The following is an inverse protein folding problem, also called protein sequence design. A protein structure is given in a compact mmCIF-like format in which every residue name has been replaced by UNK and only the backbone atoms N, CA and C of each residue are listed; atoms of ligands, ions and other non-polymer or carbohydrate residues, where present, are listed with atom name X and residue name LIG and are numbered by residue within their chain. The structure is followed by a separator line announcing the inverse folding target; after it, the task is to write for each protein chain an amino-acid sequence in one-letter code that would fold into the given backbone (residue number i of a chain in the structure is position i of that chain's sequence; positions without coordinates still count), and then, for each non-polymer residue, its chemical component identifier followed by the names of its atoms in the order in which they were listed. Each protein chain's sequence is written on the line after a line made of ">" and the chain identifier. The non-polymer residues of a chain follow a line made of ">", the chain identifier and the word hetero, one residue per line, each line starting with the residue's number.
data_IF_130874851721
#
_entry.id   IF_130874851721
#
_cell.length_a   1.000
_cell.length_b   1.000
_cell.length_c   1.000
_cell.angle_alpha   90.00
_cell.angle_beta   90.00
_cell.angle_gamma   90.00
#
_symmetry.space_group_name_H-M   'P 1'
#
loop_
_entity.id
_entity.type
_entity.pdbx_description
1 polymer ?
#
# COMPACT_ATOMS: atom_id res chain seq x y z
N UNK A 1 -11.94 6.74 -13.27
CA UNK A 1 -11.62 6.40 -11.74
C UNK A 1 -10.01 6.87 -12.19
N UNK A 2 -9.27 7.72 -11.47
CA UNK A 2 -8.11 7.41 -11.38
C UNK A 2 -7.18 7.39 -9.30
N UNK A 3 -6.34 6.27 -10.06
CA UNK A 3 -6.34 5.90 -8.24
C UNK A 3 -4.48 6.30 -8.15
N UNK A 4 -3.74 7.50 -7.47
CA UNK A 4 -2.39 7.37 -7.53
C UNK A 4 -2.07 6.77 -5.81
N UNK A 5 -0.86 5.74 -6.31
CA UNK A 5 -0.25 5.13 -5.82
C UNK A 5 1.24 5.54 -5.02
N UNK A 6 1.37 5.98 -3.50
CA UNK A 6 2.66 6.64 -3.08
C UNK A 6 3.59 5.57 -2.11
N UNK A 7 4.68 5.41 -2.95
CA UNK A 7 5.56 4.56 -1.82
C UNK A 7 6.60 5.44 -1.77
N UNK A 8 7.16 4.96 -0.79
CA UNK A 8 8.58 5.48 -0.19
C UNK A 8 10.04 4.32 -0.39
N UNK A 9 9.74 3.12 -0.78
CA UNK A 9 9.73 2.18 -0.23
C UNK A 9 10.03 0.57 -1.55
N UNK A 10 10.89 -0.08 -1.23
CA UNK A 10 10.96 -1.94 -1.50
C UNK A 10 9.49 -1.86 -1.96
N UNK A 11 8.81 -2.13 -3.56
CA UNK A 11 7.56 -2.33 -4.09
C UNK A 11 8.13 -3.26 -5.37
N UNK A 12 7.76 -4.62 -5.33
CA UNK A 12 7.15 -5.08 -6.54
C UNK A 12 5.72 -5.13 -6.56
N UNK A 13 5.15 -5.01 -7.40
CA UNK A 13 3.77 -5.36 -7.44
C UNK A 13 3.05 -5.49 -9.26
N UNK A 14 1.95 -6.43 -9.07
CA UNK A 14 1.29 -6.13 -10.33
C UNK A 14 0.00 -5.12 -10.09
N UNK A 15 -0.54 -4.73 -11.13
CA UNK A 15 -1.95 -4.47 -11.38
C UNK A 15 -2.69 -4.64 -12.59
N UNK A 16 -3.84 -5.03 -12.28
CA UNK A 16 -5.15 -5.35 -13.32
C UNK A 16 -5.91 -4.33 -13.37
N UNK A 17 -6.77 -3.45 -14.40
CA UNK A 17 -7.54 -2.64 -14.47
C UNK A 17 -8.19 -3.26 -15.86
N UNK A 18 -9.39 -4.04 -15.59
CA UNK A 18 -9.89 -4.22 -16.75
C UNK A 18 -10.74 -2.97 -17.91
N UNK A 19 -11.22 -1.88 -17.13
CA UNK A 19 -11.12 -1.03 -17.79
C UNK A 19 -10.45 -0.17 -17.79
N UNK A 20 -9.62 -0.25 -18.21
CA UNK A 20 -8.06 1.41 -18.92
C UNK A 20 -8.22 0.93 -20.13
N UNK A 21 -7.99 3.07 -20.79
CA UNK A 21 -7.73 2.59 -21.79
C UNK A 21 -7.15 2.11 -23.29
N UNK A 22 -6.39 1.28 -22.61
CA UNK A 22 -5.50 0.34 -23.61
C UNK A 22 -6.06 -1.38 -23.91
N UNK A 23 -7.18 -1.63 -23.50
CA UNK A 23 -7.69 -3.10 -24.14
C UNK A 23 -8.47 -2.99 -25.19
N UNK A 24 -7.44 -2.63 -26.16
CA UNK A 24 -7.72 -3.17 -27.55
C UNK A 24 -6.92 -3.96 -27.86
N UNK A 25 -7.88 -5.24 -28.14
CA UNK A 25 -6.61 -6.53 -28.07
C UNK A 25 -6.64 -6.16 -30.07
N UNK A 26 -5.67 -5.82 -30.35
CA UNK A 26 -4.52 -5.53 -31.48
C UNK A 26 -4.05 -6.68 -32.01
N UNK A 27 -4.85 -7.91 -32.49
CA UNK A 27 -3.94 -9.22 -33.06
C UNK A 27 -3.58 -8.70 -34.43
N UNK A 28 -2.92 -7.95 -34.59
CA UNK A 28 -1.87 -8.30 -35.91
C UNK A 28 -0.25 -7.37 -35.73
N UNK A 29 0.42 -8.33 -36.31
CA UNK A 29 2.14 -7.08 -36.27
C UNK A 29 2.96 -7.98 -36.56
N UNK A 30 3.70 -7.95 -37.87
CA UNK A 30 4.80 -8.90 -38.19
C UNK A 30 5.98 -8.45 -37.53
N UNK A 31 7.22 -9.91 -37.56
CA UNK A 31 8.23 -9.84 -36.81
C UNK A 31 8.94 -9.54 -38.89
N UNK A 32 9.38 -8.33 -37.67
CA UNK A 32 11.00 -7.98 -38.67
C UNK A 32 12.09 -8.07 -38.31
N UNK A 33 12.81 -9.09 -38.19
CA UNK A 33 14.31 -9.60 -37.99
C UNK A 33 15.22 -8.24 -38.53
N UNK A 34 15.74 -7.16 -38.08
CA UNK A 34 16.61 -6.28 -38.20
C UNK A 34 17.70 -6.82 -37.30
N UNK A 35 18.59 -7.75 -38.50
CA UNK A 35 20.38 -8.21 -37.69
C UNK A 35 20.73 -6.19 -38.03
N UNK A 36 21.41 -5.84 -37.37
CA UNK A 36 22.92 -5.02 -37.18
C UNK A 36 23.74 -5.14 -36.54
N UNK A 37 24.72 -5.84 -37.69
CA UNK A 37 26.02 -5.74 -37.31
C UNK A 37 26.74 -4.29 -37.17
N UNK A 38 27.00 -4.06 -35.99
CA UNK A 38 28.07 -3.56 -35.81
C UNK A 38 29.50 -3.25 -34.30
N UNK A 39 30.05 -3.71 -34.89
CA UNK A 39 31.52 -3.49 -34.38
C UNK A 39 32.02 -3.02 -33.12
N UNK A 40 32.76 -3.68 -32.47
CA UNK A 40 33.47 -3.68 -31.08
C UNK A 40 34.35 -2.13 -30.87
N UNK A 41 34.07 -1.31 -29.97
CA UNK A 41 34.53 -0.64 -28.93
C UNK A 41 33.80 -0.40 -27.77
N UNK A 42 34.95 -0.95 -26.36
CA UNK A 42 34.70 -0.98 -25.15
C UNK A 42 33.19 -0.32 -24.94
N UNK A 43 32.02 -0.67 -24.58
CA UNK A 43 30.83 0.11 -23.79
C UNK A 43 30.91 -0.05 -22.50
N UNK A 44 31.29 0.28 -21.24
CA UNK A 44 31.05 -0.01 -20.18
C UNK A 44 29.41 -0.26 -19.17
N UNK A 45 28.82 0.12 -20.02
CA UNK A 45 27.14 -0.96 -20.33
C UNK A 45 27.44 -1.97 -20.95
N UNK A 46 28.30 -2.91 -20.82
CA UNK A 46 28.27 -4.44 -21.32
C UNK A 46 28.57 -4.85 -20.28
N UNK A 47 29.12 -4.36 -19.17
CA UNK A 47 29.57 -5.10 -17.78
C UNK A 47 28.18 -4.69 -16.77
N UNK A 48 27.81 -3.59 -16.98
CA UNK A 48 26.32 -3.04 -16.01
C UNK A 48 25.31 -2.84 -16.59
N UNK A 49 24.49 -3.11 -17.20
CA UNK A 49 23.06 -2.77 -18.17
C UNK A 49 22.70 -1.88 -17.33
N UNK A 50 21.86 -0.96 -18.40
CA UNK A 50 21.06 -0.16 -18.15
C UNK A 50 19.65 -0.72 -17.44
N UNK A 51 19.17 -0.41 -16.19
CA UNK A 51 17.75 -1.08 -16.39
C UNK A 51 16.62 -0.61 -16.72
N UNK A 52 16.29 0.54 -16.26
CA UNK A 52 15.27 1.49 -17.08
C UNK A 52 15.54 2.78 -18.06
N UNK A 53 16.62 2.38 -18.82
CA UNK A 53 16.78 3.55 -20.13
C UNK A 53 18.15 2.92 -20.92
N UNK A 54 18.19 3.75 -21.68
CA UNK A 54 19.25 2.98 -22.78
C UNK A 54 20.79 3.72 -22.52
N UNK A 55 21.26 2.82 -23.36
CA UNK A 55 23.06 3.34 -23.13
C UNK A 55 23.04 3.91 -24.19
N UNK A 56 23.93 5.72 -24.10
CA UNK A 56 24.36 6.19 -24.92
C UNK A 56 25.74 6.60 -24.83
N UNK A 57 27.02 6.46 -25.76
CA UNK A 57 28.30 6.70 -24.99
C UNK A 57 28.58 6.11 -24.16
N UNK A 58 28.21 4.98 -23.67
CA UNK A 58 28.75 4.23 -22.41
C UNK A 58 28.25 5.05 -21.27
N UNK A 59 27.29 5.84 -21.06
CA UNK A 59 26.17 6.01 -19.98
C UNK A 59 25.12 5.58 -20.23
N UNK A 60 24.72 5.67 -18.68
CA UNK A 60 22.90 5.30 -18.89
C UNK A 60 21.44 6.92 -19.00
N UNK A 61 21.31 6.54 -20.24
CA UNK A 61 19.68 7.99 -19.89
C UNK A 61 19.21 7.00 -19.71
N UNK A 62 18.59 7.75 -18.42
CA UNK A 62 17.17 6.83 -17.71
C UNK A 62 15.77 7.51 -18.44
N UNK A 63 14.77 6.69 -18.64
CA UNK A 63 13.85 6.78 -18.55
C UNK A 63 13.04 7.77 -17.55
N UNK A 64 11.85 8.39 -18.31
CA UNK A 64 11.08 9.16 -17.43
C UNK A 64 10.71 8.80 -15.73
N UNK A 65 11.56 9.32 -14.27
CA UNK A 65 10.80 8.92 -13.34
C UNK A 65 11.84 7.93 -12.76
N UNK A 66 13.21 7.56 -13.58
CA UNK A 66 14.06 6.48 -13.28
C UNK A 66 15.63 7.37 -13.49
N UNK A 67 16.48 7.25 -12.06
CA UNK A 67 17.82 8.10 -12.02
C UNK A 67 18.72 6.99 -11.06
N UNK A 68 19.80 7.54 -11.51
CA UNK A 68 21.13 7.11 -11.27
C UNK A 68 22.34 6.39 -12.42
N UNK A 69 23.80 6.11 -12.14
CA UNK A 69 24.47 5.72 -12.98
C UNK A 69 23.65 4.57 -13.91
N UNK A 70 22.97 3.57 -13.61
CA UNK A 70 22.36 2.65 -14.27
C UNK A 70 20.96 2.33 -14.22
N UNK A 71 20.18 4.05 -14.21
CA UNK A 71 18.66 3.52 -13.57
C UNK A 71 17.79 3.04 -13.10
N UNK A 72 18.64 2.76 -11.72
CA UNK A 72 17.88 0.84 -10.71
C UNK A 72 17.63 1.73 -9.74
N UNK A 73 16.60 3.16 -9.75
CA UNK A 73 16.21 3.91 -8.62
C UNK A 73 15.18 4.73 -8.96
N UNK A 74 14.33 4.64 -8.57
CA UNK A 74 12.75 5.41 -8.74
C UNK A 74 12.98 6.27 -8.09
N UNK A 75 12.35 7.87 -8.69
CA UNK A 75 12.88 8.96 -8.02
C UNK A 75 11.18 9.88 -8.74
N UNK A 76 10.41 9.52 -9.52
CA UNK A 76 9.56 10.25 -10.19
C UNK A 76 8.20 9.76 -10.08
N UNK A 77 7.10 9.75 -11.08
CA UNK A 77 6.26 9.37 -11.54
C UNK A 77 5.48 9.11 -12.61
N UNK A 78 4.84 8.15 -12.63
CA UNK A 78 4.56 7.05 -13.53
C UNK A 78 3.55 6.94 -13.86
N UNK A 79 2.88 7.43 -15.36
CA UNK A 79 1.52 7.52 -15.16
C UNK A 79 0.74 5.87 -16.47
N UNK A 80 0.38 4.84 -15.83
CA UNK A 80 -0.52 3.77 -16.27
C UNK A 80 -1.41 4.07 -17.00
N UNK A 81 -1.67 3.60 -18.56
CA UNK A 81 -2.93 4.10 -18.75
C UNK A 81 -3.14 2.32 -19.49
N UNK A 82 -2.48 1.33 -19.29
CA UNK A 82 -2.57 -0.25 -19.72
C UNK A 82 -3.56 -0.79 -18.61
N UNK A 83 -4.10 -2.01 -19.05
CA UNK A 83 -5.17 -2.79 -18.68
C UNK A 83 -4.60 -3.46 -17.66
N UNK A 84 -3.25 -3.76 -17.29
CA UNK A 84 -2.46 -4.37 -16.68
C UNK A 84 -0.84 -3.80 -16.93
N UNK A 85 -0.10 -4.33 -15.52
CA UNK A 85 1.28 -3.87 -15.97
C UNK A 85 1.75 -4.26 -14.34
N UNK A 86 3.12 -3.55 -14.31
CA UNK A 86 3.90 -4.10 -13.07
C UNK A 86 4.49 -2.47 -11.83
N UNK A 87 4.03 -2.41 -11.19
CA UNK A 87 4.75 -1.23 -10.18
C UNK A 87 5.70 -1.68 -9.74
N UNK A 88 7.48 -1.04 -9.91
CA UNK A 88 8.63 -1.30 -9.64
C UNK A 88 9.05 -0.31 -8.76
N UNK A 89 9.68 -0.41 -7.67
CA UNK A 89 10.91 0.82 -7.09
C UNK A 89 12.40 0.60 -7.89
N UNK A 90 12.86 -0.54 -8.04
CA UNK A 90 13.42 -1.07 -8.59
C UNK A 90 14.15 -2.47 -8.46
N UNK A 91 15.95 -2.92 -9.11
CA UNK A 91 16.16 -4.18 -8.95
C UNK A 91 17.12 -4.50 -7.72
N UNK A 92 17.15 -3.49 -6.78
CA UNK A 92 17.85 -2.97 -5.44
C UNK A 92 17.34 -2.68 -4.41
N UNK A 93 17.89 -2.75 -2.83
CA UNK A 93 16.97 -2.13 -2.18
C UNK A 93 17.03 -0.41 -1.91
N UNK A 94 15.81 0.09 -1.95
CA UNK A 94 15.56 1.57 -1.99
C UNK A 94 16.70 1.82 -1.32
N UNK A 95 17.22 3.50 -1.89
CA UNK A 95 17.57 4.44 -0.96
C UNK A 95 17.26 5.05 -0.48
N UNK A 96 17.35 6.22 0.67
CA UNK A 96 17.20 6.74 1.79
C UNK A 96 16.52 7.69 1.06
N UNK A 97 14.85 7.87 1.01
CA UNK A 97 14.38 9.40 0.49
C UNK A 97 14.45 8.58 -0.81
N UNK A 98 14.13 7.57 -1.55
CA UNK A 98 13.11 7.51 -2.52
C UNK A 98 11.97 7.52 -2.01
N UNK A 99 11.50 8.13 -3.47
CA UNK A 99 10.25 8.62 -3.76
C UNK A 99 9.42 7.90 -5.11
N UNK A 100 8.49 7.02 -4.98
CA UNK A 100 7.63 6.78 -6.34
C UNK A 100 6.55 6.88 -6.00
N UNK A 101 5.69 7.23 -7.80
CA UNK A 101 4.27 7.42 -7.74
C UNK A 101 3.74 6.92 -9.04
N UNK A 102 2.43 6.20 -8.60
CA UNK A 102 2.04 5.15 -9.68
C UNK A 102 0.82 6.27 -10.11
N UNK A 103 0.54 6.67 -11.14
CA UNK A 103 -1.16 7.09 -11.56
C UNK A 103 -1.72 6.42 -12.35
N UNK A 104 -2.47 5.70 -11.54
CA UNK A 104 -3.47 4.40 -12.43
C UNK A 104 -4.72 5.04 -13.16
N UNK A 105 -5.21 5.32 -14.56
CA UNK A 105 -5.64 5.73 -15.10
C UNK A 105 -6.98 4.75 -15.59
N UNK A 106 -8.45 4.68 -15.18
CA UNK A 106 -9.41 3.50 -15.75
C UNK A 106 -10.85 4.60 -15.71
N UNK A 107 -11.45 3.54 -16.34
CA UNK A 107 -12.64 4.03 -16.69
C UNK A 107 -13.41 4.19 -15.59
N UNK A 108 -15.26 4.65 -15.48
CA UNK A 108 -15.53 4.62 -14.51
C UNK A 108 -16.38 3.07 -14.13
N UNK A 109 -16.48 3.05 -12.92
CA UNK A 109 -16.65 1.32 -12.02
C UNK A 109 -16.02 0.41 -12.74
N UNK A 110 -14.92 0.39 -13.16
CA UNK A 110 -13.33 -0.45 -13.40
C UNK A 110 -13.36 -0.86 -11.91
N UNK A 111 -13.08 -2.14 -12.00
CA UNK A 111 -12.06 -2.58 -10.44
C UNK A 111 -10.67 -2.31 -10.41
N UNK A 112 -10.11 -1.62 -9.59
CA UNK A 112 -8.33 -1.69 -10.20
C UNK A 112 -7.79 -3.03 -8.88
N UNK A 113 -7.37 -3.80 -8.99
CA UNK A 113 -7.25 -5.04 -8.46
C UNK A 113 -5.24 -4.77 -8.43
N UNK A 114 -4.85 -4.85 -6.99
CA UNK A 114 -3.27 -4.48 -7.00
C UNK A 114 -2.25 -6.12 -6.44
N UNK A 115 -1.46 -6.91 -6.86
CA UNK A 115 -0.83 -8.30 -6.28
C UNK A 115 0.35 -7.43 -6.16
N UNK A 116 0.83 -7.52 -5.06
CA UNK A 116 1.96 -7.89 -4.19
C UNK A 116 2.67 -9.11 -4.20
N UNK A 117 4.12 -8.82 -5.30
CA UNK A 117 4.80 -10.05 -4.83
C UNK A 117 5.82 -9.81 -4.35
N UNK A 118 6.28 -8.75 -4.04
CA UNK A 118 7.16 -8.61 -2.78
C UNK A 118 6.87 -7.03 -2.45
N UNK A 119 6.69 -6.92 -1.15
CA UNK A 119 6.53 -5.56 -0.47
C UNK A 119 7.12 -5.75 1.13
N UNK A 120 8.29 -4.77 1.06
CA UNK A 120 8.83 -4.23 2.28
C UNK A 120 9.20 -3.00 2.24
N UNK A 121 8.23 -2.83 3.58
CA UNK A 121 8.70 -1.07 4.44
C UNK A 121 9.41 -1.27 5.67
N UNK A 122 10.38 0.01 5.68
CA UNK A 122 11.13 0.11 7.04
C UNK A 122 9.67 0.48 7.93
N UNK A 123 10.35 -0.23 9.34
CA UNK A 123 8.99 -0.03 10.42
C UNK A 123 8.80 1.28 10.88
N UNK A 124 7.81 1.87 11.64
CA UNK A 124 7.56 2.95 11.73
C UNK A 124 7.81 4.32 10.67
N UNK A 125 8.64 4.08 9.26
CA UNK A 125 8.76 5.43 8.43
C UNK A 125 8.26 5.39 7.50
N UNK A 126 7.99 3.86 6.85
CA UNK A 126 7.40 3.90 5.70
C UNK A 126 6.69 3.23 5.59
N UNK A 127 6.07 3.15 4.19
CA UNK A 127 4.12 3.27 3.76
C UNK A 127 3.96 3.24 2.47
N UNK A 128 3.33 2.65 2.22
CA UNK A 128 2.65 2.93 0.86
C UNK A 128 1.27 3.71 1.20
N UNK A 129 0.88 4.56 0.25
CA UNK A 129 -0.38 5.50 0.27
C UNK A 129 -1.13 5.05 -1.21
N UNK A 130 -2.60 4.99 -0.90
CA UNK A 130 -3.36 4.71 -2.36
C UNK A 130 -4.28 5.79 -2.38
N UNK A 131 -4.58 6.53 -3.09
CA UNK A 131 -5.40 7.82 -2.86
C UNK A 131 -6.75 7.40 -4.40
N UNK A 132 -7.60 7.94 -3.93
CA UNK A 132 -8.66 7.79 -4.77
C UNK A 132 -9.00 9.30 -5.86
N UNK A 133 -7.95 9.48 -6.63
CA UNK A 133 -7.74 10.73 -7.42
C UNK A 133 -6.19 10.88 -7.92
N UNK A 134 -5.73 11.30 -8.10
CA UNK A 134 -4.81 12.56 -9.21
C UNK A 134 -3.51 12.87 -8.05
N UNK A 135 -3.77 12.96 -7.05
CA UNK A 135 -2.84 13.65 -6.38
C UNK A 135 -2.80 13.16 -4.72
N UNK A 136 -1.49 13.61 -4.10
CA UNK A 136 -1.68 13.49 -2.53
C UNK A 136 -2.86 14.46 -1.54
N UNK A 137 -3.48 15.34 -2.26
CA UNK A 137 -4.37 16.02 -1.70
C UNK A 137 -6.19 15.63 -2.00
N UNK A 138 -5.86 14.49 -2.85
CA UNK A 138 -7.22 13.27 -3.07
C UNK A 138 -7.60 12.51 -1.82
N UNK A 139 -8.73 12.05 -1.81
CA UNK A 139 -8.87 11.15 -0.86
C UNK A 139 -7.89 9.86 -0.62
N UNK A 140 -7.37 9.58 1.04
CA UNK A 140 -7.02 8.69 1.11
C UNK A 140 -7.91 6.95 1.34
N UNK A 141 -7.61 6.45 0.63
CA UNK A 141 -8.30 5.07 0.75
C UNK A 141 -7.31 4.01 1.60
N UNK A 142 -5.94 4.05 1.84
CA UNK A 142 -5.72 3.10 2.38
C UNK A 142 -3.82 3.27 2.72
N UNK A 143 -3.28 3.04 3.68
CA UNK A 143 -1.67 3.38 4.28
C UNK A 143 -1.61 1.81 4.12
N UNK A 144 -0.79 1.29 3.36
CA UNK A 144 0.09 -0.14 3.68
C UNK A 144 1.37 -0.16 4.64
N UNK A 145 1.70 -0.68 5.26
CA UNK A 145 2.90 -1.15 6.08
C UNK A 145 3.20 -2.57 6.47
N UNK A 146 3.86 -3.40 5.75
CA UNK A 146 3.75 -4.58 6.05
C UNK A 146 5.31 -4.94 5.27
N UNK A 147 5.92 -6.51 5.99
CA UNK A 147 6.96 -7.37 5.52
C UNK A 147 6.07 -8.47 4.85
N UNK A 148 6.55 -8.69 3.31
CA UNK A 148 5.32 -9.80 3.05
C UNK A 148 6.22 -10.12 1.95
N UNK A 149 6.33 -11.50 1.35
CA UNK A 149 5.93 -12.21 0.14
C UNK A 149 4.87 -13.60 -0.16
N UNK A 150 4.23 -12.43 -0.86
CA UNK A 150 2.86 -13.50 -1.23
C UNK A 150 1.61 -13.83 -0.69
N UNK A 151 0.85 -13.19 -1.14
CA UNK A 151 -0.82 -13.69 -0.61
C UNK A 151 -1.77 -11.94 -1.44
N UNK A 152 -2.90 -12.35 -2.16
CA UNK A 152 -3.23 -11.30 -2.68
C UNK A 152 -4.29 -10.19 -1.93
N UNK A 153 -4.26 -8.99 -2.18
CA UNK A 153 -5.17 -8.00 -1.67
C UNK A 153 -6.06 -7.75 -2.69
N UNK A 154 -6.83 -7.04 -2.16
CA UNK A 154 -8.17 -5.89 -3.57
C UNK A 154 -9.07 -5.26 -2.84
N UNK A 155 -8.66 -4.14 -3.28
CA UNK A 155 -9.75 -2.91 -2.79
C UNK A 155 -10.85 -2.36 -3.54
N UNK A 156 -11.82 -2.28 -2.95
CA UNK A 156 -13.23 -1.71 -3.60
C UNK A 156 -13.60 0.06 -3.27
N UNK A 157 -13.95 0.29 -4.53
CA UNK A 157 -14.67 1.53 -4.04
C UNK A 157 -16.09 2.02 -4.44
N UNK A 158 -16.32 2.84 -3.73
CA UNK A 158 -18.14 3.27 -4.56
C UNK A 158 -18.60 4.53 -3.87
N UNK A 159 -18.73 5.23 -4.86
CA UNK A 159 -20.08 5.88 -5.19
C UNK A 159 -20.75 7.13 -5.13
N UNK A 160 -20.41 7.69 -3.89
CA UNK A 160 -21.58 9.06 -3.78
C UNK A 160 -20.87 10.62 -3.58
N UNK A 161 -19.73 10.61 -3.72
CA UNK A 161 -18.57 11.71 -3.57
C UNK A 161 -19.09 12.74 -2.85
N UNK A 162 -19.91 12.10 -1.41
CA UNK A 162 -19.83 13.62 -0.51
C UNK A 162 -19.74 13.03 0.66
N UNK A 163 -18.78 13.62 1.40
CA UNK A 163 -18.49 13.86 3.26
C UNK A 163 -19.64 14.09 4.14
N UNK A 164 -19.66 13.37 5.13
CA UNK A 164 -20.63 13.49 5.66
C UNK A 164 -19.76 13.47 7.62
N UNK A 165 -19.44 13.89 8.43
CA UNK A 165 -19.64 13.94 10.07
C UNK A 165 -20.55 13.64 10.39
N UNK A 166 -20.90 12.04 10.64
CA UNK A 166 -21.94 11.58 11.22
C UNK A 166 -21.83 12.39 12.91
N UNK A 167 -23.27 12.65 13.65
CA UNK A 167 -23.12 12.75 14.97
C UNK A 167 -23.34 11.12 15.20
N UNK A 168 -22.43 10.77 16.47
CA UNK A 168 -22.50 9.22 17.14
C UNK A 168 -22.63 9.41 18.20
N UNK A 169 -23.13 8.55 18.74
CA UNK A 169 -23.96 8.29 19.91
C UNK A 169 -23.16 6.81 20.88
N UNK A 170 -23.33 7.29 22.32
CA UNK A 170 -22.36 5.87 22.73
C UNK A 170 -21.08 6.10 23.04
N UNK A 171 -20.10 5.04 23.21
CA UNK A 171 -18.55 5.17 24.19
C UNK A 171 -18.21 6.24 23.15
N UNK A 172 -17.30 6.97 23.82
CA UNK A 172 -16.68 8.10 23.19
C UNK A 172 -14.83 7.25 22.45
N UNK A 173 -14.71 7.03 21.56
CA UNK A 173 -13.55 6.41 21.03
C UNK A 173 -12.48 7.52 21.09
N UNK A 174 -11.29 7.33 21.50
CA UNK A 174 -10.00 8.31 21.26
C UNK A 174 -9.56 7.77 19.89
N UNK A 175 -9.74 9.23 19.27
CA UNK A 175 -8.40 9.35 17.79
C UNK A 175 -7.23 9.10 18.46
N UNK A 176 -6.77 7.96 17.39
CA UNK A 176 -5.55 7.24 17.21
C UNK A 176 -5.13 6.78 15.70
N UNK A 177 -3.71 6.49 15.52
CA UNK A 177 -3.34 5.99 14.21
C UNK A 177 -2.98 4.36 14.42
N UNK A 178 -3.11 3.85 13.51
CA UNK A 178 -2.47 3.06 12.96
C UNK A 178 -3.10 1.27 13.39
N UNK A 179 -4.96 1.85 14.01
CA UNK A 179 -5.93 0.96 14.06
C UNK A 179 -5.88 0.60 12.72
N UNK A 180 -6.57 -0.78 13.01
CA UNK A 180 -7.81 -1.84 11.99
C UNK A 180 -9.20 -1.09 11.89
N UNK A 181 -9.75 -1.01 10.42
CA UNK A 181 -11.04 -1.65 11.06
C UNK A 181 -11.45 -2.29 9.90
N UNK A 182 -12.78 -3.42 10.27
CA UNK A 182 -13.24 -4.41 9.52
C UNK A 182 -15.12 -3.72 9.03
N UNK A 183 -15.68 -4.32 8.40
CA UNK A 183 -17.08 -3.87 8.31
C UNK A 183 -17.80 -5.11 8.20
N UNK A 184 -18.78 -5.48 9.19
CA UNK A 184 -19.72 -6.46 8.62
C UNK A 184 -21.15 -6.48 8.31
N UNK A 185 -21.32 -6.74 6.83
CA UNK A 185 -22.27 -6.74 5.77
C UNK A 185 -23.71 -6.40 6.68
N UNK A 186 -23.18 -7.97 7.88
CA UNK A 186 -24.37 -8.83 8.02
C UNK A 186 -25.38 -8.32 9.08
N UNK A 187 -24.15 -8.04 10.14
CA UNK A 187 -24.55 -7.08 11.41
C UNK A 187 -24.86 -5.48 11.00
N UNK A 188 -24.20 -4.58 10.13
CA UNK A 188 -23.95 -3.38 9.91
C UNK A 188 -23.12 -2.47 10.71
N UNK A 189 -22.06 -3.71 10.89
CA UNK A 189 -21.12 -2.83 12.56
C UNK A 189 -19.84 -2.80 11.70
N UNK A 190 -19.03 -1.59 12.13
CA UNK A 190 -17.78 -1.95 11.79
C UNK A 190 -16.74 -2.33 13.06
N UNK A 191 -15.78 -3.26 12.97
CA UNK A 191 -14.90 -3.52 14.34
C UNK A 191 -13.78 -2.66 14.01
N UNK A 192 -13.06 -1.84 15.16
CA UNK A 192 -11.75 -0.85 15.33
C UNK A 192 -11.06 -1.61 16.18
N UNK A 193 -9.45 -2.28 15.81
CA UNK A 193 -8.53 -2.72 17.03
C UNK A 193 -7.75 -2.14 17.14
N UNK A 194 -6.89 -2.06 18.23
CA UNK A 194 -5.73 -1.42 18.56
C UNK A 194 -5.60 -0.18 17.98
N UNK A 195 -3.96 0.20 17.62
CA UNK A 195 -3.59 1.33 17.25
C UNK A 195 -2.70 2.02 18.56
N UNK A 196 -2.16 3.29 18.09
CA UNK A 196 -1.46 4.30 18.82
C UNK A 196 -2.36 5.49 19.63
N UNK A 197 -2.25 5.88 20.21
CA UNK A 197 -3.45 6.58 21.03
C UNK A 197 -2.84 7.53 21.76
N UNK A 198 -3.42 8.64 22.01
CA UNK A 198 -3.40 9.78 23.34
C UNK A 198 -4.07 9.30 24.62
N UNK A 199 -3.58 9.02 25.23
CA UNK A 199 -3.65 8.43 26.92
C UNK A 199 -3.74 9.25 27.84
N UNK A 200 -4.80 9.01 29.12
CA UNK A 200 -4.41 10.28 30.39
C UNK A 200 -2.86 10.92 30.68
N UNK A 201 -3.21 11.93 31.16
CA UNK A 201 -1.89 12.44 31.54
C UNK A 201 -0.76 12.79 30.46
N UNK A 202 -1.02 13.12 29.43
CA UNK A 202 0.00 13.93 28.51
C UNK A 202 0.88 12.23 27.26
N UNK A 203 -0.03 10.88 27.82
CA UNK A 203 1.11 9.69 27.70
C UNK A 203 0.52 9.46 26.33
N UNK A 204 1.24 8.75 25.55
CA UNK A 204 1.07 7.96 23.81
C UNK A 204 1.54 6.61 24.08
N UNK A 205 0.58 5.68 23.70
CA UNK A 205 0.99 4.55 24.10
C UNK A 205 0.20 3.75 22.41
N UNK A 206 0.76 2.20 22.81
CA UNK A 206 -0.02 1.61 21.88
C UNK A 206 -1.35 0.75 22.83
N UNK A 207 -2.41 0.97 22.14
CA UNK A 207 -3.66 -0.24 22.78
C UNK A 207 -3.79 -1.21 22.10
N UNK A 208 -5.00 -2.12 22.99
CA UNK A 208 -5.34 -3.07 22.21
C UNK A 208 -6.90 -3.28 22.44
N UNK A 209 -7.35 -2.16 22.54
CA UNK A 209 -8.59 -1.65 22.23
C UNK A 209 -9.66 -2.78 21.61
N UNK A 210 -10.70 -2.87 21.61
CA UNK A 210 -11.62 -3.80 20.24
C UNK A 210 -12.79 -2.47 20.88
N UNK A 211 -13.43 -1.71 19.99
CA UNK A 211 -14.70 -1.25 19.69
C UNK A 211 -15.70 -1.95 18.46
N UNK A 212 -16.76 -1.53 18.51
CA UNK A 212 -18.19 -1.57 17.52
C UNK A 212 -18.74 -0.70 17.00
N UNK A 213 -18.74 -0.06 16.38
CA UNK A 213 -19.83 0.95 15.59
C UNK A 213 -20.92 0.12 14.72
N UNK A 214 -22.29 0.84 15.38
CA UNK A 214 -23.18 0.04 14.16
C UNK A 214 -23.65 0.94 14.03
N UNK A 215 -23.43 1.00 12.24
CA UNK A 215 -23.68 2.03 11.26
C UNK A 215 -25.30 2.58 11.16
N UNK A 216 -25.93 1.65 11.64
CA UNK A 216 -27.38 1.98 11.70
C UNK A 216 -27.69 3.45 12.27
N UNK A 217 -27.38 2.97 13.75
CA UNK A 217 -27.65 3.56 15.09
C UNK A 217 -26.53 4.69 15.27
N UNK A 218 -26.02 4.99 14.78
CA UNK A 218 -24.36 5.35 14.80
C UNK A 218 -23.97 5.52 16.45
N UNK A 219 -23.80 4.45 17.02
CA UNK A 219 -23.05 4.50 18.10
C UNK A 219 -22.03 3.38 18.15
N UNK A 220 -21.18 3.84 18.97
CA UNK A 220 -20.14 3.19 19.55
C UNK A 220 -20.23 2.56 20.69
N UNK A 221 -19.54 1.34 20.65
CA UNK A 221 -19.82 0.38 21.88
C UNK A 221 -18.05 0.27 22.05
N UNK A 222 -17.73 -0.10 23.61
CA UNK A 222 -16.36 -0.83 23.48
C UNK A 222 -16.59 -2.08 24.13
N UNK A 223 -15.80 -2.86 23.36
CA UNK A 223 -15.82 -4.47 23.43
C UNK A 223 -14.35 -4.63 23.92
N UNK A 224 -14.35 -6.54 24.14
CA UNK A 224 -13.35 -6.84 25.36
C UNK A 224 -12.25 -6.67 24.65
N UNK A 225 -11.07 -5.72 25.27
CA UNK A 225 -9.67 -5.97 24.54
C UNK A 225 -9.11 -7.15 25.09
N UNK A 226 -7.53 -7.12 23.76
CA UNK A 226 -7.14 -8.54 23.77
C UNK A 226 -6.23 -9.04 24.47
N UNK A 227 -5.24 -7.95 25.28
CA UNK A 227 -4.21 -7.46 26.23
C UNK A 227 -3.06 -7.89 25.21
N UNK A 228 -3.34 -7.67 24.25
CA UNK A 228 -2.26 -7.08 23.37
C UNK A 228 -1.90 -6.03 22.11
N UNK A 229 -1.35 -5.41 22.57
CA UNK A 229 -1.16 -4.02 22.05
C UNK A 229 -0.46 -4.00 20.61
N UNK A 230 -0.84 -3.90 19.90
CA UNK A 230 -0.16 -3.22 18.51
C UNK A 230 -1.21 -2.19 17.76
N UNK A 231 -0.37 -1.90 16.91
CA UNK A 231 -0.45 -0.68 15.64
C UNK A 231 -0.08 -1.35 13.97
N UNK A 232 -0.09 -0.69 13.21
CA UNK A 232 -0.16 -1.01 11.53
C UNK A 232 -0.03 -2.47 11.39
N UNK A 233 -1.28 -2.91 12.17
CA UNK A 233 -1.58 -4.45 11.99
C UNK A 233 -2.75 -4.38 10.43
N UNK A 234 -3.09 -5.92 10.20
CA UNK A 234 -3.71 -6.16 8.66
C UNK A 234 -4.93 -6.63 9.96
N UNK A 235 -6.39 -6.49 9.48
CA UNK A 235 -7.34 -7.26 10.11
C UNK A 235 -8.29 -7.64 8.60
N UNK A 236 -8.98 -8.62 9.14
CA UNK A 236 -9.82 -9.19 8.17
C UNK A 236 -10.84 -9.52 8.70
N UNK A 237 -12.84 -9.52 7.86
CA UNK A 237 -13.67 -10.20 8.57
C UNK A 237 -14.04 -11.52 7.90
N UNK A 238 -14.36 -12.71 8.68
CA UNK A 238 -14.73 -13.77 7.65
C UNK A 238 -15.39 -14.88 8.79
N UNK A 239 -16.70 -15.19 8.34
CA UNK A 239 -17.36 -15.65 9.17
C UNK A 239 -17.85 -15.76 10.22
N UNK A 240 -18.06 -14.36 10.86
CA UNK A 240 -18.73 -14.00 12.30
C UNK A 240 -17.10 -13.85 12.61
N UNK A 241 -16.06 -14.42 12.41
CA UNK A 241 -14.53 -13.79 13.10
C UNK A 241 -13.69 -12.99 12.48
N UNK A 242 -13.39 -11.94 12.83
CA UNK A 242 -12.46 -10.55 13.21
C UNK A 242 -10.78 -11.30 13.51
N UNK A 243 -10.21 -11.74 12.23
CA UNK A 243 -8.70 -11.98 11.81
C UNK A 243 -7.84 -10.81 11.95
N UNK A 244 -7.10 -10.79 13.04
CA UNK A 244 -6.17 -9.46 13.25
C UNK A 244 -4.58 -10.73 12.95
N UNK A 245 -3.61 -10.11 12.17
CA UNK A 245 -2.46 -10.40 12.07
C UNK A 245 -1.46 -9.45 11.53
N UNK A 246 -0.15 -9.80 12.66
CA UNK A 246 1.02 -8.74 12.59
C UNK A 246 0.90 -7.72 13.40
N UNK A 247 1.38 -6.48 12.66
CA UNK A 247 1.80 -5.52 13.03
C UNK A 247 2.65 -5.22 14.18
N UNK A 248 3.07 -3.69 14.92
CA UNK A 248 3.78 -3.65 15.80
C UNK A 248 3.77 -3.43 16.99
N UNK A 249 4.24 -4.10 17.73
CA UNK A 249 4.50 -4.29 19.03
C UNK A 249 4.90 -3.98 20.06
N UNK A 250 5.66 -3.15 19.14
CA UNK A 250 7.53 -1.82 19.84
C UNK A 250 6.76 -0.82 20.12
N UNK A 251 6.89 -0.08 21.09
CA UNK A 251 6.87 1.36 21.61
C UNK A 251 8.25 2.02 21.16
N UNK A 252 8.56 2.73 20.09
CA UNK A 252 10.13 3.32 20.12
C UNK A 252 10.43 4.81 20.78
N UNK A 253 9.36 4.95 21.52
CA UNK A 253 9.82 5.61 22.37
C UNK A 253 10.30 5.24 24.12
N UNK A 254 10.19 3.83 23.97
CA UNK A 254 10.77 3.18 25.28
C UNK A 254 12.32 2.76 24.95
N UNK A 255 12.82 2.39 25.86
CA UNK A 255 13.83 1.44 25.99
C UNK A 255 13.58 0.21 26.15
N UNK A 256 13.31 -0.88 24.69
CA UNK A 256 12.87 -2.25 25.05
C UNK A 256 14.18 -3.18 24.57
N UNK A 257 14.54 -3.76 25.81
CA UNK A 257 15.69 -4.94 25.64
C UNK A 257 14.69 -5.65 24.87
N UNK A 258 14.52 -6.33 23.70
CA UNK A 258 14.82 -7.53 23.15
C UNK A 258 12.98 -7.98 22.68
N UNK A 259 12.53 -6.52 22.46
CA UNK A 259 10.70 -6.66 21.89
C UNK A 259 11.04 -7.02 20.28
N UNK A 260 10.10 -8.17 19.92
CA UNK A 260 10.21 -7.94 18.32
C UNK A 260 9.81 -6.52 17.76
N UNK A 261 10.20 -5.88 16.79
CA UNK A 261 9.26 -4.84 15.93
C UNK A 261 7.86 -4.83 15.60
N UNK A 262 8.30 -6.31 14.70
CA UNK A 262 7.00 -7.13 14.17
C UNK A 262 6.26 -8.30 15.24
N UNK A 263 5.26 -8.20 15.27
CA UNK A 263 4.66 -9.46 16.07
C UNK A 263 4.39 -10.42 14.86
N UNK A 264 4.90 -11.58 15.36
CA UNK A 264 4.10 -12.95 13.71
C UNK A 264 2.97 -13.45 14.42
N UNK A 265 1.88 -12.74 15.51
CA UNK A 265 1.05 -13.64 16.68
C UNK A 265 0.13 -12.84 15.44
N UNK A 266 -0.98 -14.03 15.75
CA UNK A 266 -2.46 -13.70 15.08
C UNK A 266 -3.20 -13.89 16.35
N UNK A 267 -4.73 -12.87 15.90
CA UNK A 267 -5.41 -12.82 17.00
C UNK A 267 -6.71 -13.54 16.25
N UNK A 268 -7.73 -13.79 17.14
CA UNK A 268 -9.11 -14.05 16.70
C UNK A 268 -10.03 -13.58 17.41
N UNK A 269 -11.23 -12.85 17.14
CA UNK A 269 -12.17 -11.87 17.89
C UNK A 269 -13.73 -12.97 17.36
N UNK A 270 -13.90 -13.92 18.25
CA UNK A 270 -15.60 -14.12 17.96
C UNK A 270 -16.67 -13.39 17.85
N UNK A 271 -17.26 -12.84 16.84
CA UNK A 271 -18.03 -11.58 17.09
C UNK A 271 -19.65 -11.41 16.52
#
# INVERSE_FOLDING_TARGET
>A
MTTMLYSRTGLDATFMCPGCPGASFLRSGLFYLLLFAHNSQGQACEKSPCFSGRCVNSTCVCDPGWVGEQCRHCQGRFKLTEPSGYLTDGPINYKYKTKCTWLIEGYSNAVLRLRFNHFATECSWDHMYVYDGDSIYSPLIAVLSFLFSLSDFSLYFSGSNTWLVPETRGAIVQGGYGHTSVYDPITKAAYVHGGYKALPGNKYGLVDDLYRYEVNTRTWMILKESGLSRYLHSAVLISGAMLVFGGNTHNDTSLSNGAKCFSADFLAYDI
#
